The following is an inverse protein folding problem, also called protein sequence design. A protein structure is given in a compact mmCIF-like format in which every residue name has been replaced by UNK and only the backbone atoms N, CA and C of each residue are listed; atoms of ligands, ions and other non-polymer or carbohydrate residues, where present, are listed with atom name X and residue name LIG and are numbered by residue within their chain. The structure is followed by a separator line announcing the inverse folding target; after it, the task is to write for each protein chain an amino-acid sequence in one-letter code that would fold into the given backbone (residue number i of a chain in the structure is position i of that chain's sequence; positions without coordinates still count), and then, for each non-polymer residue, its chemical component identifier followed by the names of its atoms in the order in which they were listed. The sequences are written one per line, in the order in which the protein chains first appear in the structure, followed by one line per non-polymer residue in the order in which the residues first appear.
data_IF_922181670939
#
_entry.id   IF_922181670939
#
_cell.length_a   1.000
_cell.length_b   1.000
_cell.length_c   1.000
_cell.angle_alpha   90.00
_cell.angle_beta   90.00
_cell.angle_gamma   90.00
#
_symmetry.space_group_name_H-M   'P 1'
#
loop_
_entity.id
_entity.type
_entity.pdbx_description
1 polymer ?
#
# COMPACT_ATOMS: atom_id res chain seq x y z
N UNK A 1 14.21 -21.11 15.40
CA UNK A 1 13.07 -20.02 15.79
C UNK A 1 12.07 -20.01 14.62
N UNK A 2 11.10 -20.51 14.28
CA UNK A 2 9.84 -20.15 13.48
C UNK A 2 9.22 -19.23 13.81
N UNK A 3 8.96 -18.01 13.40
CA UNK A 3 7.95 -17.18 13.89
C UNK A 3 6.90 -17.07 12.81
N UNK A 4 6.28 -18.73 12.87
CA UNK A 4 4.77 -19.18 11.37
C UNK A 4 4.19 -18.07 12.03
N UNK A 5 3.26 -17.46 11.12
CA UNK A 5 2.00 -16.86 11.80
C UNK A 5 1.97 -15.43 11.45
N UNK A 6 2.86 -14.87 11.71
CA UNK A 6 3.29 -13.73 11.94
C UNK A 6 3.15 -12.92 10.66
N UNK A 7 3.14 -12.90 9.17
CA UNK A 7 3.19 -12.70 7.97
C UNK A 7 1.64 -12.71 7.36
N UNK A 8 1.25 -11.80 6.62
CA UNK A 8 0.08 -11.79 6.17
C UNK A 8 0.25 -11.26 4.84
N UNK A 9 0.37 -12.00 3.91
CA UNK A 9 -0.07 -11.71 2.59
C UNK A 9 -0.82 -11.76 1.06
N UNK A 10 -1.34 -10.57 1.00
CA UNK A 10 -2.57 -10.35 -0.35
C UNK A 10 -2.24 -9.60 -1.38
N UNK A 11 -2.49 -10.32 -2.63
CA UNK A 11 -2.55 -9.75 -3.84
C UNK A 11 -3.48 -9.83 -4.67
N UNK A 12 -4.29 -8.61 -5.36
CA UNK A 12 -5.20 -8.28 -5.95
C UNK A 12 -4.75 -8.14 -7.34
N UNK A 13 -5.88 -8.50 -8.63
CA UNK A 13 -5.88 -7.49 -10.00
C UNK A 13 -6.90 -7.11 -10.30
N UNK A 14 -6.89 -6.00 -10.94
CA UNK A 14 -7.67 -5.32 -11.60
C UNK A 14 -7.61 -4.58 -13.25
N UNK A 15 -8.66 -4.75 -14.52
CA UNK A 15 -8.37 -3.85 -14.78
C UNK A 15 -8.77 -2.56 -15.19
N UNK A 16 -8.14 -1.48 -15.57
CA UNK A 16 -8.64 0.07 -15.71
C UNK A 16 -8.40 0.15 -17.53
N UNK A 17 -9.35 0.70 -18.17
CA UNK A 17 -9.66 1.18 -19.65
C UNK A 17 -8.40 2.94 -19.49
N UNK A 18 -7.49 2.94 -19.00
CA UNK A 18 -6.65 3.70 -19.24
C UNK A 18 -4.80 3.59 -19.46
N UNK A 19 -4.13 4.44 -19.88
CA UNK A 19 -2.77 3.95 -20.20
C UNK A 19 -2.03 3.64 -18.98
N UNK A 20 -1.14 2.97 -19.18
CA UNK A 20 -0.18 2.75 -18.03
C UNK A 20 0.58 3.96 -16.97
N UNK A 21 0.93 4.78 -18.43
CA UNK A 21 1.24 6.17 -17.76
C UNK A 21 0.30 6.95 -16.97
N UNK A 22 -1.22 6.98 -17.28
CA UNK A 22 -1.78 8.01 -16.61
C UNK A 22 -2.12 7.11 -15.18
N UNK A 23 -1.91 5.57 -15.02
CA UNK A 23 -2.00 4.51 -13.95
C UNK A 23 -0.77 4.95 -12.60
N UNK A 24 0.28 5.29 -13.53
CA UNK A 24 1.92 5.11 -13.12
C UNK A 24 1.53 6.80 -12.17
N UNK A 25 0.89 7.51 -12.32
CA UNK A 25 0.78 9.03 -11.97
C UNK A 25 0.24 8.78 -10.77
N UNK A 26 -0.42 8.11 -10.24
CA UNK A 26 -1.42 8.01 -8.64
C UNK A 26 0.01 6.94 -8.27
N UNK A 27 0.15 5.61 -8.77
CA UNK A 27 0.75 4.54 -8.33
C UNK A 27 2.16 4.83 -8.01
N UNK A 28 2.79 6.28 -8.21
CA UNK A 28 4.66 6.22 -8.14
C UNK A 28 4.34 7.36 -7.21
N UNK A 29 3.37 8.25 -6.35
CA UNK A 29 3.06 9.41 -6.05
C UNK A 29 3.03 8.49 -4.39
N UNK A 30 3.80 8.55 -3.09
CA UNK A 30 4.04 8.38 -1.97
C UNK A 30 2.74 8.94 -1.55
N UNK A 31 2.25 10.36 -1.67
CA UNK A 31 1.24 10.67 -1.22
C UNK A 31 0.01 9.92 -1.63
N UNK A 32 -0.38 9.87 -2.45
CA UNK A 32 -1.29 9.27 -2.90
C UNK A 32 -1.45 7.89 -2.42
N UNK A 33 -0.53 7.06 -2.56
CA UNK A 33 -0.73 5.87 -2.37
C UNK A 33 -1.17 5.54 -0.50
N UNK A 34 -0.34 6.43 0.08
CA UNK A 34 -0.70 6.61 1.71
C UNK A 34 -2.15 7.04 2.40
N UNK A 35 -2.65 7.68 1.08
CA UNK A 35 -4.42 8.61 1.23
C UNK A 35 -5.03 7.18 1.08
N UNK A 36 -4.82 6.37 0.47
CA UNK A 36 -5.95 5.23 -0.06
C UNK A 36 -6.01 4.24 1.01
N UNK A 37 -4.73 4.31 2.25
CA UNK A 37 -5.36 2.72 3.12
C UNK A 37 -5.50 3.95 3.73
N UNK A 38 -7.01 3.29 4.86
CA UNK A 38 -7.84 3.64 5.88
C UNK A 38 -7.18 3.83 7.10
N UNK A 39 -5.87 2.67 7.34
CA UNK A 39 -5.39 3.11 8.72
C UNK A 39 -4.42 4.02 9.31
N UNK A 40 -4.25 4.62 8.15
CA UNK A 40 -3.26 5.83 7.99
C UNK A 40 -3.86 7.28 7.84
N UNK A 41 -3.55 7.69 9.60
CA UNK A 41 -4.41 8.85 9.45
C UNK A 41 -4.27 10.44 9.11
N UNK A 42 -2.36 10.17 9.12
CA UNK A 42 -1.88 10.91 8.73
C UNK A 42 -0.27 11.03 7.53
N UNK A 43 0.14 11.75 6.70
CA UNK A 43 1.71 11.15 6.38
C UNK A 43 2.12 12.32 5.83
N UNK A 44 3.65 12.25 6.18
CA UNK A 44 4.03 13.20 5.77
C UNK A 44 5.12 13.30 4.47
N UNK A 45 5.38 13.73 3.26
CA UNK A 45 6.19 12.86 2.19
C UNK A 45 7.91 13.99 2.59
N UNK A 46 8.72 13.57 2.45
CA UNK A 46 9.78 14.53 2.25
C UNK A 46 10.70 14.66 1.24
N UNK A 47 11.77 15.45 1.23
CA UNK A 47 12.13 15.81 0.52
C UNK A 47 12.56 14.85 -0.83
N UNK A 48 13.44 13.53 0.03
CA UNK A 48 13.70 12.87 -0.66
C UNK A 48 12.90 11.55 -1.16
N UNK A 49 11.42 11.69 -1.44
CA UNK A 49 10.57 10.69 -1.89
C UNK A 49 10.03 9.82 -0.76
N UNK A 50 10.94 9.88 0.08
CA UNK A 50 10.17 8.80 1.32
C UNK A 50 8.96 9.42 2.34
N UNK A 51 8.42 8.79 2.88
CA UNK A 51 7.11 9.39 3.53
C UNK A 51 7.03 8.98 4.73
N UNK A 52 6.63 9.62 6.07
CA UNK A 52 6.49 8.85 6.97
C UNK A 52 4.69 9.07 7.38
N UNK A 53 4.37 7.90 7.78
CA UNK A 53 2.87 7.19 7.89
C UNK A 53 2.78 7.58 9.74
N UNK A 54 1.36 8.15 10.09
CA UNK A 54 0.78 7.93 11.18
C UNK A 54 -0.44 7.14 11.49
N UNK A 55 -0.19 5.89 11.49
CA UNK A 55 -1.34 4.62 11.49
C UNK A 55 -1.92 4.83 12.83
N UNK A 56 -3.36 4.13 12.72
CA UNK A 56 -3.82 4.00 14.19
C UNK A 56 -4.72 2.83 13.92
N UNK A 57 -4.21 1.74 15.14
CA UNK A 57 -4.72 0.17 14.93
C UNK A 57 -5.95 -0.16 16.00
N UNK A 58 -7.08 -0.42 15.50
CA UNK A 58 -8.03 -0.43 16.92
C UNK A 58 -7.79 -1.71 17.69
N UNK A 59 -6.56 -1.88 18.32
CA UNK A 59 -5.99 -3.37 18.78
C UNK A 59 -5.54 -2.53 20.51
N UNK A 60 -6.02 -3.65 21.10
CA UNK A 60 -5.82 -3.60 22.65
C UNK A 60 -4.04 -3.16 23.10
N UNK A 61 -3.43 -4.05 22.51
CA UNK A 61 -1.74 -3.45 22.66
C UNK A 61 -0.82 -2.61 22.20
N UNK A 62 -1.81 -2.00 21.34
CA UNK A 62 -1.35 -0.32 20.33
C UNK A 62 -2.32 0.80 20.81
N UNK A 63 -2.00 1.50 21.89
CA UNK A 63 -3.10 2.45 22.17
C UNK A 63 -2.43 4.00 22.21
N UNK A 64 -1.60 3.86 21.10
CA UNK A 64 -0.93 5.00 20.13
C UNK A 64 -0.91 5.18 19.07
N UNK A 65 -0.73 5.96 18.55
CA UNK A 65 -0.50 6.55 16.50
C UNK A 65 1.08 5.88 16.53
N UNK A 66 1.12 5.13 15.43
CA UNK A 66 2.59 4.27 15.37
C UNK A 66 3.10 5.13 13.81
N UNK A 67 4.17 5.45 13.77
CA UNK A 67 5.06 5.94 13.36
C UNK A 67 5.56 4.62 12.24
N UNK A 68 5.35 4.69 10.91
CA UNK A 68 5.75 4.18 9.90
C UNK A 68 7.14 4.49 8.75
N UNK A 69 8.20 4.55 8.55
CA UNK A 69 8.97 5.12 8.04
C UNK A 69 8.61 4.29 6.43
N UNK A 70 8.52 5.48 5.62
CA UNK A 70 8.10 3.83 4.50
C UNK A 70 8.91 4.67 2.94
N UNK A 71 9.65 3.76 2.27
CA UNK A 71 10.81 4.43 1.00
C UNK A 71 10.25 3.78 -0.19
N UNK A 72 10.56 4.26 -1.48
CA UNK A 72 10.14 3.05 -2.51
C UNK A 72 11.73 2.41 -2.50
N UNK A 73 11.69 1.03 -2.66
CA UNK A 73 12.95 0.95 -2.46
C UNK A 73 13.46 0.35 -4.47
N UNK A 74 12.18 0.05 -5.09
CA UNK A 74 12.18 -0.23 -6.70
C UNK A 74 11.56 0.71 -7.33
N UNK A 75 11.70 1.10 -8.07
CA UNK A 75 11.26 2.00 -9.38
C UNK A 75 11.44 2.11 -10.52
N UNK A 76 10.33 1.18 -11.55
CA UNK A 76 10.50 0.98 -12.59
C UNK A 76 9.46 1.68 -13.81
N UNK A 77 9.64 2.78 -13.99
CA UNK A 77 8.53 3.84 -14.45
C UNK A 77 8.12 3.34 -15.96
N UNK A 78 7.32 2.94 -16.31
CA UNK A 78 5.74 3.04 -15.71
C UNK A 78 5.48 1.41 -15.43
N UNK A 79 6.28 0.73 -15.12
CA UNK A 79 5.68 -1.17 -15.08
C UNK A 79 6.01 -0.73 -13.62
N UNK A 80 6.22 -0.62 -12.58
CA UNK A 80 6.42 -1.04 -11.14
C UNK A 80 7.07 -0.21 -10.49
N UNK A 81 6.03 -0.32 -8.98
CA UNK A 81 7.24 0.16 -7.65
C UNK A 81 7.10 -0.58 -6.58
N UNK A 82 8.49 -1.38 -6.09
CA UNK A 82 8.17 -1.43 -4.41
C UNK A 82 8.47 -0.54 -3.49
N UNK A 83 7.66 -0.62 -2.29
CA UNK A 83 7.82 0.04 -1.34
C UNK A 83 7.47 -0.51 -0.38
N UNK A 84 8.96 -0.31 0.80
CA UNK A 84 8.74 -0.91 2.20
C UNK A 84 8.67 0.29 3.22
N UNK A 85 7.73 -0.32 4.56
CA UNK A 85 7.51 0.35 5.75
C UNK A 85 7.92 -0.27 6.66
N UNK A 86 8.82 0.56 7.69
CA UNK A 86 9.49 -0.15 8.77
C UNK A 86 8.71 0.45 10.26
N UNK A 87 8.38 0.02 10.95
CA UNK A 87 8.01 0.23 12.19
C UNK A 87 8.57 -0.46 13.42
N UNK A 88 8.22 0.00 14.38
CA UNK A 88 8.04 -0.98 15.91
C UNK A 88 7.26 -2.27 16.43
N UNK A 89 6.30 -1.96 15.56
CA UNK A 89 5.29 -2.75 15.51
C UNK A 89 4.56 -4.03 14.64
N UNK A 90 5.43 -3.19 12.95
CA UNK A 90 5.07 -3.78 11.50
C UNK A 90 6.02 -3.47 10.64
N UNK A 91 6.21 -4.28 9.77
CA UNK A 91 6.96 -3.94 8.92
C UNK A 91 5.86 -4.03 7.81
N UNK A 92 6.21 -3.61 6.24
CA UNK A 92 4.91 -3.47 5.35
C UNK A 92 5.58 -3.61 3.66
N UNK A 93 5.39 -4.37 3.02
CA UNK A 93 5.80 -4.32 1.44
C UNK A 93 4.79 -3.89 0.87
N UNK A 94 4.79 -2.45 0.00
CA UNK A 94 3.52 -3.11 -0.99
C UNK A 94 4.83 -3.10 -2.27
N UNK A 95 3.89 -3.96 -3.63
CA UNK A 95 3.85 -3.87 -4.95
C UNK A 95 2.88 -3.68 -5.33
N UNK A 96 3.54 -2.94 -6.71
CA UNK A 96 2.79 -2.56 -7.58
C UNK A 96 2.90 -2.50 -9.23
N UNK A 97 2.40 -3.28 -10.27
CA UNK A 97 2.84 -3.86 -11.26
C UNK A 97 1.47 -3.39 -12.25
N UNK A 98 2.40 -2.45 -13.46
CA UNK A 98 1.39 -2.48 -14.16
C UNK A 98 1.70 -2.97 -15.52
N UNK A 99 0.92 -3.69 -16.07
CA UNK A 99 1.00 -4.39 -17.38
C UNK A 99 -0.33 -3.68 -18.78
N UNK A 100 0.23 -3.71 -19.90
CA UNK A 100 -0.23 -2.96 -20.98
C UNK A 100 -1.48 -3.92 -21.24
N UNK A 101 -2.33 -3.86 -21.40
CA UNK A 101 -3.53 -4.93 -22.35
C UNK A 101 -4.36 -3.98 -23.37
N UNK A 102 -4.91 -5.09 -24.03
CA UNK A 102 -5.28 -4.25 -25.06
C UNK A 102 -6.47 -3.10 -24.95
N UNK A 103 -6.67 -3.25 -23.92
CA UNK A 103 -7.92 -2.45 -23.37
C UNK A 103 -7.64 -0.98 -22.87
N UNK A 104 -6.26 -1.71 -21.77
CA UNK A 104 -5.89 -0.20 -20.86
C UNK A 104 -4.66 -0.55 -20.40
N UNK A 105 -5.00 -1.09 -18.59
CA UNK A 105 -3.76 -1.54 -18.03
C UNK A 105 -4.74 -2.51 -17.12
N UNK A 106 -3.44 -3.49 -16.80
CA UNK A 106 -3.72 -4.40 -15.69
C UNK A 106 -3.24 -4.54 -14.52
N UNK A 107 -3.45 -3.83 -13.14
CA UNK A 107 -3.05 -3.33 -12.25
C UNK A 107 -2.32 -4.74 -11.09
N UNK A 108 -2.03 -5.13 -10.72
CA UNK A 108 -1.62 -5.92 -9.59
C UNK A 108 -0.81 -5.26 -8.64
N UNK A 109 -1.94 -5.40 -7.19
CA UNK A 109 -1.20 -5.09 -6.50
C UNK A 109 -0.99 -6.22 -4.69
N UNK A 110 0.23 -5.97 -4.34
CA UNK A 110 0.54 -6.91 -3.27
C UNK A 110 0.84 -6.28 -1.93
N UNK A 111 0.28 -6.54 -0.81
CA UNK A 111 0.62 -6.35 0.06
C UNK A 111 1.14 -7.32 1.04
N UNK A 112 2.26 -6.99 1.46
CA UNK A 112 2.82 -8.05 2.80
C UNK A 112 2.74 -7.73 3.62
N UNK A 113 2.63 -7.84 4.92
CA UNK A 113 2.60 -6.88 6.33
C UNK A 113 2.60 -8.55 7.46
N UNK A 114 4.11 -8.15 7.88
CA UNK A 114 4.66 -8.94 8.94
C UNK A 114 4.62 -8.09 10.63
N UNK A 115 3.96 -8.48 11.16
CA UNK A 115 3.71 -8.05 12.51
C UNK A 115 4.29 -8.37 13.38
N UNK A 116 5.30 -7.75 14.60
CA UNK A 116 5.68 -7.64 15.81
C UNK A 116 4.67 -8.40 16.83
N UNK A 117 3.85 -7.80 16.57
CA UNK A 117 3.29 -8.38 18.03
C UNK A 117 1.80 -9.25 17.46
N UNK A 118 0.79 -9.93 18.45
CA UNK A 118 -0.18 -10.96 18.55
C UNK A 118 -1.00 -10.02 17.58
N UNK A 119 -1.52 -8.97 18.17
CA UNK A 119 -2.90 -8.36 17.70
C UNK A 119 -2.77 -7.79 15.90
N UNK A 120 -1.81 -6.94 15.40
CA UNK A 120 -1.05 -6.81 14.44
C UNK A 120 -1.56 -7.51 13.64
N UNK A 121 -0.42 -9.32 13.54
CA UNK A 121 -0.91 -10.06 12.38
C UNK A 121 -2.73 -10.27 12.08
N UNK A 122 -3.19 -10.54 13.23
CA UNK A 122 -4.76 -10.75 12.85
C UNK A 122 -5.43 -9.45 12.61
N UNK A 123 -5.41 -8.30 12.78
CA UNK A 123 -6.27 -7.33 12.34
C UNK A 123 -6.27 -7.47 10.93
N UNK A 124 -4.43 -7.35 10.08
CA UNK A 124 -4.73 -7.35 9.07
C UNK A 124 -5.10 -8.72 8.24
N UNK A 125 -4.78 -9.59 9.03
CA UNK A 125 -5.24 -11.01 8.35
C UNK A 125 -7.01 -10.87 7.40
N UNK A 126 -7.70 -9.78 8.68
CA UNK A 126 -8.89 -9.69 8.64
C UNK A 126 -9.38 -8.31 7.59
N UNK A 127 -8.01 -7.35 7.83
CA UNK A 127 -8.67 -6.12 6.98
C UNK A 127 -7.87 -5.92 5.70
N UNK A 128 -6.37 -6.82 5.53
CA UNK A 128 -5.73 -6.61 4.14
C UNK A 128 -6.54 -6.21 3.20
N UNK A 129 -7.49 -7.01 2.76
CA UNK A 129 -8.30 -7.30 1.66
C UNK A 129 -8.81 -6.18 1.54
N UNK A 130 -9.29 -5.43 2.76
CA UNK A 130 -10.11 -4.18 2.67
C UNK A 130 -9.58 -2.93 2.07
N UNK A 131 -8.32 -3.18 2.58
CA UNK A 131 -7.37 -2.11 2.24
C UNK A 131 -6.54 -2.23 0.70
N UNK A 132 -7.00 -3.31 0.33
CA UNK A 132 -6.30 -3.30 -1.40
C UNK A 132 -7.70 -2.61 -2.35
N UNK A 133 -9.04 -3.14 -1.85
CA UNK A 133 -10.41 -2.52 -2.23
C UNK A 133 -10.16 -1.15 -2.12
N UNK A 134 -9.84 -0.20 -1.11
CA UNK A 134 -9.49 1.25 -1.01
C UNK A 134 -8.52 1.48 -1.77
N UNK A 135 -7.51 0.81 -2.24
CA UNK A 135 -6.60 1.32 -3.16
C UNK A 135 -7.58 1.03 -4.32
N UNK A 136 -8.12 0.51 -5.17
CA UNK A 136 -8.17 0.05 -6.02
C UNK A 136 -9.87 1.10 -5.98
N UNK A 137 -9.91 1.26 -5.56
CA UNK A 137 -11.27 2.39 -5.36
C UNK A 137 -10.78 3.69 -5.90
N UNK A 138 -9.51 4.03 -4.73
CA UNK A 138 -9.02 5.44 -4.89
C UNK A 138 -8.19 5.61 -6.24
N UNK A 139 -7.49 4.82 -6.70
CA UNK A 139 -6.79 4.53 -8.20
C UNK A 139 -7.85 4.92 -9.55
N UNK A 140 -9.27 4.06 -9.26
CA UNK A 140 -10.10 4.86 -10.17
C UNK A 140 -10.92 5.78 -9.87
N UNK A 141 -11.08 6.08 -9.00
CA UNK A 141 -11.28 7.77 -8.76
C UNK A 141 -10.64 8.66 -9.17
N UNK A 142 -9.12 8.76 -8.99
CA UNK A 142 -8.70 9.43 -10.19
C UNK A 142 -8.73 9.77 -10.91
N UNK A 143 -8.30 8.88 -11.74
CA UNK A 143 -8.30 8.80 -13.02
C UNK A 143 -9.44 8.91 -13.87
N UNK A 144 -10.78 9.21 -13.19
CA UNK A 144 -12.05 9.33 -13.58
C UNK A 144 -12.33 11.11 -13.33
N UNK A 145 -11.30 11.88 -12.44
CA UNK A 145 -11.07 12.96 -12.79
C UNK A 145 -10.88 13.83 -13.38
N UNK A 146 -9.98 13.10 -14.27
CA UNK A 146 -9.58 13.76 -15.22
C UNK A 146 -10.05 12.98 -16.79
N UNK A 147 -11.32 12.59 -16.60
CA UNK A 147 -11.78 11.78 -17.62
C UNK A 147 -13.15 13.02 -18.54
#
# INVERSE_FOLDING_TARGET
MLTVGMTVRVERSFEIPVDRERVWEFIADPGKRASAISVVQNYTVHDDGSATWRIELPIPVVSQTIGVETEDEERRPPEYVRFVGRSKVMNVVGEHELTETNEGTKVTNTFVVDGSLPGVERFFKRNLDGELDNLEAALVGDVEVDA
#
